data_IF_811071577492
#
_entry.id   IF_811071577492
#
_cell.length_a   1.000
_cell.length_b   1.000
_cell.length_c   1.000
_cell.angle_alpha   90.00
_cell.angle_beta   90.00
_cell.angle_gamma   90.00
#
_symmetry.space_group_name_H-M   'P 1'
#
loop_
_entity.id
_entity.type
_entity.pdbx_description
1 polymer ?
#
# COMPACT_ATOMS: atom_id res chain seq x y z
N UNK A 1 -25.52 36.56 -10.61
CA UNK A 1 -25.66 36.34 -9.67
C UNK A 1 -25.68 34.59 -9.34
N UNK A 2 -26.71 34.00 -10.66
CA UNK A 2 -27.06 32.90 -10.58
C UNK A 2 -26.41 31.93 -11.35
N UNK A 3 -25.66 32.46 -12.34
CA UNK A 3 -25.04 31.90 -13.55
C UNK A 3 -23.87 31.35 -13.46
N UNK A 4 -22.67 31.80 -12.01
CA UNK A 4 -21.87 31.96 -11.61
C UNK A 4 -21.20 31.29 -10.92
N UNK A 5 -22.69 30.84 -10.06
CA UNK A 5 -22.12 29.22 -9.37
C UNK A 5 -22.10 27.94 -9.87
N UNK A 6 -22.56 27.93 -11.21
CA UNK A 6 -22.38 26.29 -11.68
C UNK A 6 -20.95 26.42 -12.40
N UNK A 7 -20.77 27.24 -13.36
CA UNK A 7 -18.83 27.34 -13.58
C UNK A 7 -18.44 27.01 -12.41
N UNK A 8 -18.62 27.95 -11.42
CA UNK A 8 -17.60 27.55 -10.46
C UNK A 8 -17.23 26.54 -10.05
N UNK A 9 -18.57 25.63 -9.83
CA UNK A 9 -18.92 23.86 -9.95
C UNK A 9 -18.43 23.27 -10.48
N UNK A 10 -18.33 23.31 -11.86
CA UNK A 10 -17.82 22.85 -12.99
C UNK A 10 -16.31 23.11 -13.00
N UNK A 11 -15.61 24.23 -12.62
CA UNK A 11 -13.96 24.26 -12.48
C UNK A 11 -13.47 23.45 -11.67
N UNK A 12 -14.34 23.23 -10.30
CA UNK A 12 -13.84 22.95 -8.86
C UNK A 12 -13.67 21.19 -9.51
N UNK A 13 -14.99 20.83 -10.22
CA UNK A 13 -14.90 19.19 -10.81
C UNK A 13 -13.97 18.86 -10.97
N UNK A 14 -13.56 19.92 -12.02
CA UNK A 14 -11.91 19.60 -13.53
C UNK A 14 -10.98 19.79 -12.94
N UNK A 15 -10.79 19.94 -11.70
CA UNK A 15 -9.60 20.20 -10.72
C UNK A 15 -9.15 18.83 -9.80
N UNK A 16 -10.68 18.70 -9.79
CA UNK A 16 -10.55 16.86 -8.25
C UNK A 16 -9.73 15.98 -9.36
N UNK A 17 -8.44 16.32 -8.72
CA UNK A 17 -7.38 14.75 -8.61
C UNK A 17 -8.26 13.31 -8.37
N UNK A 18 -8.22 12.59 -8.94
CA UNK A 18 -8.63 11.08 -8.42
C UNK A 18 -7.74 10.61 -7.59
N UNK A 19 -8.26 10.74 -6.56
CA UNK A 19 -7.77 10.35 -5.23
C UNK A 19 -7.51 8.68 -5.32
N UNK A 20 -6.00 8.41 -5.34
CA UNK A 20 -5.70 6.91 -5.79
C UNK A 20 -5.74 6.66 -4.25
N UNK A 21 -6.18 5.34 -3.41
CA UNK A 21 -5.95 4.91 -2.25
C UNK A 21 -4.64 4.18 -2.67
N UNK A 22 -4.23 3.94 -1.01
CA UNK A 22 -2.82 3.44 -1.16
C UNK A 22 -3.27 2.13 -1.60
N UNK A 23 -2.29 1.07 -2.50
CA UNK A 23 -2.45 -0.20 -2.96
C UNK A 23 -2.53 -1.09 -1.59
N UNK A 24 -2.97 -1.95 -0.94
CA UNK A 24 -2.28 -2.47 -0.15
C UNK A 24 -1.58 -4.05 -0.56
N UNK A 25 -0.69 -4.25 0.15
CA UNK A 25 0.45 -5.16 0.20
C UNK A 25 0.70 -5.81 1.40
N UNK A 26 0.53 -7.30 0.86
CA UNK A 26 0.30 -8.07 2.00
C UNK A 26 2.09 -8.91 2.08
N UNK A 27 3.20 -8.66 2.52
CA UNK A 27 4.57 -9.41 2.68
C UNK A 27 4.34 -10.45 3.78
N UNK A 28 4.23 -11.16 2.84
CA UNK A 28 4.68 -13.28 3.93
C UNK A 28 6.59 -12.64 4.04
N UNK A 29 7.39 -12.71 5.07
CA UNK A 29 8.56 -12.75 5.21
C UNK A 29 9.12 -14.59 4.68
N UNK A 30 9.90 -14.92 4.65
CA UNK A 30 10.14 -16.15 4.27
C UNK A 30 10.77 -16.85 5.79
N UNK A 31 10.84 -16.14 6.34
CA UNK A 31 11.32 -16.78 7.73
C UNK A 31 11.21 -16.06 9.15
N UNK A 32 11.54 -16.32 10.48
CA UNK A 32 11.03 -15.54 11.30
C UNK A 32 12.03 -13.95 10.91
N UNK A 33 11.79 -12.56 11.37
CA UNK A 33 12.45 -11.32 11.27
C UNK A 33 13.36 -11.51 12.18
N UNK A 34 14.81 -11.15 10.49
CA UNK A 34 15.92 -10.96 10.99
C UNK A 34 16.95 -9.97 10.54
N UNK A 35 17.80 -10.06 10.38
CA UNK A 35 19.02 -8.78 9.81
C UNK A 35 19.09 -9.07 8.23
N UNK A 36 18.26 -9.63 7.85
CA UNK A 36 18.40 -9.95 6.30
C UNK A 36 16.80 -9.02 5.96
N UNK A 37 15.52 -8.80 7.12
CA UNK A 37 14.82 -8.21 6.65
C UNK A 37 15.32 -6.40 7.38
N UNK A 38 15.91 -6.17 7.68
CA UNK A 38 16.10 -4.48 8.50
C UNK A 38 15.85 -3.62 7.10
N UNK A 39 16.13 -3.46 5.69
CA UNK A 39 15.40 -3.09 4.82
C UNK A 39 14.35 -2.66 4.78
N UNK A 40 13.12 -3.95 5.20
CA UNK A 40 12.25 -3.77 4.74
C UNK A 40 11.58 -2.71 5.70
N UNK A 41 11.72 -2.87 7.25
CA UNK A 41 11.48 -2.35 8.03
C UNK A 41 12.05 -0.64 8.18
N UNK A 42 12.98 -0.63 7.70
CA UNK A 42 13.69 0.44 8.14
C UNK A 42 12.76 1.63 6.76
N UNK A 43 12.44 0.67 5.43
CA UNK A 43 11.30 1.67 4.57
C UNK A 43 10.07 1.74 5.23
N UNK A 44 9.68 0.50 5.74
CA UNK A 44 8.36 1.04 6.31
C UNK A 44 8.40 2.20 7.46
N UNK A 45 9.31 2.20 8.56
CA UNK A 45 8.87 3.11 9.55
C UNK A 45 9.73 4.44 8.40
N UNK A 46 10.62 4.64 7.54
CA UNK A 46 10.89 6.04 6.87
C UNK A 46 9.20 6.32 6.26
N UNK A 47 8.42 5.50 5.72
CA UNK A 47 6.93 6.12 5.38
C UNK A 47 6.97 5.87 3.96
N UNK A 48 8.40 4.83 3.16
CA UNK A 48 8.73 4.75 1.79
C UNK A 48 8.00 4.36 1.19
N UNK A 49 7.38 3.31 1.66
CA UNK A 49 6.14 2.92 1.13
C UNK A 49 4.50 3.61 1.12
N UNK A 50 4.45 4.77 1.78
CA UNK A 50 3.47 5.40 2.15
C UNK A 50 3.49 5.93 0.90
N UNK A 51 4.85 6.72 0.79
CA UNK A 51 5.03 7.62 -0.47
C UNK A 51 4.65 6.64 -1.78
N UNK A 52 5.20 5.90 -2.07
CA UNK A 52 5.24 4.86 -2.98
C UNK A 52 3.02 4.73 -3.06
N UNK A 53 2.39 5.09 -2.65
CA UNK A 53 1.28 4.80 -2.23
C UNK A 53 0.73 2.99 -2.47
N UNK A 54 1.44 2.62 -1.08
CA UNK A 54 1.41 1.12 -0.86
C UNK A 54 1.15 1.05 0.48
N UNK A 55 -0.01 0.39 1.01
CA UNK A 55 -0.13 0.14 2.26
C UNK A 55 0.13 -1.39 2.91
N UNK A 56 1.75 -1.16 3.35
CA UNK A 56 2.56 -2.97 4.01
C UNK A 56 1.82 -3.16 5.30
N UNK A 57 1.57 -4.49 4.82
CA UNK A 57 1.36 -5.31 6.06
C UNK A 57 2.47 -6.38 6.03
N UNK A 58 3.14 -6.42 7.00
CA UNK A 58 4.74 -7.09 7.08
C UNK A 58 4.05 -8.76 7.93
N UNK A 59 3.79 -10.00 7.47
CA UNK A 59 3.81 -11.43 8.18
C UNK A 59 5.07 -11.91 8.30
N UNK A 60 5.08 -12.68 9.38
CA UNK A 60 5.61 -13.70 9.34
C UNK A 60 5.19 -15.24 9.27
N UNK A 61 5.80 -16.40 8.53
CA UNK A 61 5.23 -17.75 8.11
C UNK A 61 5.37 -18.41 9.50
N UNK A 62 3.95 -19.23 9.77
CA UNK A 62 3.43 -20.41 10.93
C UNK A 62 4.67 -21.38 10.39
N UNK A 63 5.07 -21.71 9.17
CA UNK A 63 5.99 -22.90 8.88
C UNK A 63 6.28 -22.56 7.64
N UNK A 64 7.53 -23.23 8.04
CA UNK A 64 8.72 -22.70 6.24
C UNK A 64 8.21 -22.54 5.38
N UNK A 65 7.30 -23.81 5.02
CA UNK A 65 6.68 -23.58 3.49
C UNK A 65 5.56 -22.93 3.18
N UNK A 66 5.01 -22.42 4.46
CA UNK A 66 4.04 -20.69 4.23
C UNK A 66 3.88 -20.35 3.26
N UNK A 67 5.75 -19.46 2.83
CA UNK A 67 5.41 -18.25 1.87
C UNK A 67 5.46 -18.94 0.40
N UNK A 68 5.99 -19.93 -0.12
CA UNK A 68 5.53 -20.20 -1.12
C UNK A 68 4.13 -20.99 -1.34
N UNK A 69 3.82 -21.72 -0.12
CA UNK A 69 2.41 -21.99 -0.41
C UNK A 69 1.44 -21.40 -0.62
N UNK A 70 1.20 -20.38 0.55
CA UNK A 70 0.35 -18.96 0.39
C UNK A 70 0.10 -18.19 -0.49
N UNK A 71 1.53 -18.13 -1.76
CA UNK A 71 1.69 -16.89 -2.33
C UNK A 71 1.14 -18.15 -3.68
N UNK A 72 0.77 -19.23 -3.65
CA UNK A 72 0.72 -19.92 -5.05
C UNK A 72 -0.64 -20.25 -4.99
N UNK A 73 -1.47 -19.82 -3.39
CA UNK A 73 -2.76 -19.58 -3.54
C UNK A 73 -3.64 -18.34 -3.67
N UNK A 74 -2.80 -17.44 -3.42
CA UNK A 74 -3.31 -15.88 -3.65
C UNK A 74 -3.67 -15.81 -2.23
N UNK A 75 -4.01 -16.43 -1.19
CA UNK A 75 -3.49 -16.07 0.32
C UNK A 75 -2.50 -15.00 0.50
N UNK A 76 -1.73 -15.03 0.55
CA UNK A 76 -0.37 -13.78 0.28
C UNK A 76 -0.35 -13.07 -1.44
#
# INVERSE_FOLDING_TARGET
MKRTLPLLALLLALLASPARGAERLVLMLDWFPNVDHVPIYVALESGMFAEAGISLEVQSPTESADPLKLAASGNV
#
